data_IF_408311682094
#
_entry.id   IF_408311682094
#
_cell.length_a   1.000
_cell.length_b   1.000
_cell.length_c   1.000
_cell.angle_alpha   90.00
_cell.angle_beta   90.00
_cell.angle_gamma   90.00
#
_symmetry.space_group_name_H-M   'P 1'
#
loop_
_entity.id
_entity.type
_entity.pdbx_description
1 polymer ?
#
# COMPACT_ATOMS: atom_id res chain seq x y z
N UNK A 1 -6.81 17.02 -2.24
CA UNK A 1 -7.21 15.47 -3.13
C UNK A 1 -6.75 15.10 -4.63
N UNK A 2 -6.37 14.11 -4.57
CA UNK A 2 -6.16 13.96 -6.33
C UNK A 2 -7.68 13.28 -6.49
N UNK A 3 -8.13 14.63 -7.21
CA UNK A 3 -9.44 14.19 -8.33
C UNK A 3 -9.64 12.68 -8.97
N UNK A 4 -10.01 12.05 -8.68
CA UNK A 4 -10.14 10.61 -9.41
C UNK A 4 -10.89 10.58 -10.83
N UNK A 5 -11.49 12.31 -10.68
CA UNK A 5 -11.82 12.31 -12.60
C UNK A 5 -10.87 13.19 -12.96
N UNK A 6 -9.50 13.30 -12.12
CA UNK A 6 -8.68 13.77 -13.30
C UNK A 6 -8.05 12.53 -14.17
N UNK A 7 -7.87 12.59 -15.40
CA UNK A 7 -8.04 11.73 -16.41
C UNK A 7 -6.28 11.87 -16.35
N UNK A 8 -4.99 12.14 -15.90
CA UNK A 8 -4.32 11.85 -16.01
C UNK A 8 -3.11 10.67 -16.46
N UNK A 9 -2.58 10.66 -16.99
CA UNK A 9 -2.10 8.99 -17.32
C UNK A 9 -1.08 8.50 -15.73
N UNK A 10 -0.92 9.36 -14.94
CA UNK A 10 -0.66 9.00 -13.78
C UNK A 10 -1.65 8.46 -13.27
N UNK A 11 -2.46 8.48 -12.94
CA UNK A 11 -3.99 8.16 -12.04
C UNK A 11 -4.47 6.90 -12.53
N UNK A 12 -4.31 6.20 -13.69
CA UNK A 12 -4.25 5.22 -14.59
C UNK A 12 -4.49 3.76 -13.64
N UNK A 13 -3.08 3.83 -13.18
CA UNK A 13 -2.36 2.48 -12.22
C UNK A 13 -3.20 2.53 -11.00
N UNK A 14 -2.66 3.66 -10.53
CA UNK A 14 -3.65 3.88 -9.37
C UNK A 14 -5.41 3.51 -9.27
N UNK A 15 -6.03 3.37 -10.22
CA UNK A 15 -7.43 3.15 -10.60
C UNK A 15 -7.57 1.94 -10.58
N UNK A 16 -6.42 1.34 -11.36
CA UNK A 16 -6.65 -0.30 -11.84
C UNK A 16 -6.26 -0.84 -10.31
N UNK A 17 -5.18 -0.77 -10.14
CA UNK A 17 -4.56 -1.29 -8.63
C UNK A 17 -5.69 -0.96 -7.52
N UNK A 18 -6.38 -0.07 -7.14
CA UNK A 18 -7.89 0.00 -6.38
C UNK A 18 -8.64 -0.79 -6.74
N UNK A 19 -8.98 -0.93 -7.74
CA UNK A 19 -10.23 -1.87 -8.63
C UNK A 19 -9.81 -3.19 -8.30
N UNK A 20 -8.23 -3.64 -8.84
CA UNK A 20 -7.94 -4.68 -8.27
C UNK A 20 -8.79 -5.03 -6.69
N UNK A 21 -7.98 -4.27 -5.89
CA UNK A 21 -8.36 -4.80 -4.43
C UNK A 21 -9.00 -5.12 -3.84
N UNK A 22 -10.32 -4.17 -4.50
CA UNK A 22 -12.02 -4.06 -4.02
C UNK A 22 -12.22 -5.16 -4.68
N UNK A 23 -12.10 -5.42 -5.68
CA UNK A 23 -12.48 -7.00 -6.40
C UNK A 23 -11.77 -7.51 -5.51
N UNK A 24 -10.83 -8.39 -4.59
CA UNK A 24 -10.46 -9.31 -3.78
C UNK A 24 -10.73 -9.26 -2.65
N UNK A 25 -10.56 -8.30 -1.87
CA UNK A 25 -10.96 -8.11 -0.30
C UNK A 25 -12.27 -7.28 0.12
N UNK A 26 -13.00 -8.02 1.18
CA UNK A 26 -14.08 -7.31 1.48
C UNK A 26 -13.67 -6.18 2.53
N UNK A 27 -14.96 -5.24 2.43
CA UNK A 27 -14.96 -3.89 3.22
C UNK A 27 -14.37 -4.15 4.50
N UNK A 28 -13.59 -3.50 5.07
CA UNK A 28 -13.17 -3.52 6.67
C UNK A 28 -11.92 -4.24 6.51
N UNK A 29 -11.43 -5.40 5.33
CA UNK A 29 -10.17 -6.01 5.28
C UNK A 29 -9.03 -4.74 6.23
N UNK A 30 -7.68 -5.61 6.58
CA UNK A 30 -6.70 -5.36 6.94
C UNK A 30 -5.88 -5.78 5.89
N UNK A 31 -5.13 -4.72 5.17
CA UNK A 31 -4.45 -4.50 4.18
C UNK A 31 -2.80 -3.36 4.80
N UNK A 32 -1.60 -4.42 4.42
CA UNK A 32 -0.41 -3.86 4.46
C UNK A 32 -0.20 -3.92 2.84
N UNK A 33 0.38 -2.45 2.76
CA UNK A 33 0.68 -1.98 1.14
C UNK A 33 1.92 -1.75 1.46
N UNK A 34 2.82 -2.48 1.09
CA UNK A 34 4.43 -2.58 0.75
C UNK A 34 5.09 -1.45 -0.07
N UNK A 35 5.26 -0.72 0.20
CA UNK A 35 6.10 0.50 -0.82
C UNK A 35 4.54 1.46 -1.44
N UNK A 36 4.29 1.73 -0.14
CA UNK A 36 3.13 2.48 -0.64
C UNK A 36 3.55 4.14 -1.03
N UNK A 37 4.42 4.49 -1.34
CA UNK A 37 5.46 5.30 -1.53
C UNK A 37 3.97 7.14 -1.06
N UNK A 38 3.96 7.77 -1.45
CA UNK A 38 2.93 8.82 -0.94
C UNK A 38 1.71 8.42 -0.36
N UNK A 39 1.03 7.68 -0.85
CA UNK A 39 -0.09 6.52 -0.15
C UNK A 39 -1.39 6.94 -0.68
N UNK A 40 -0.95 6.70 -2.07
CA UNK A 40 -1.86 7.27 -3.37
C UNK A 40 -3.01 6.32 -2.98
N UNK A 41 -2.75 4.66 -3.25
CA UNK A 41 -3.80 3.49 -3.28
C UNK A 41 -4.23 3.52 -1.75
N UNK A 42 -3.27 3.39 -0.64
CA UNK A 42 -3.95 3.60 0.99
C UNK A 42 -4.42 4.63 1.13
N UNK A 43 -4.35 5.54 0.87
CA UNK A 43 -5.47 7.01 1.32
C UNK A 43 -6.81 6.49 0.44
N UNK A 44 -6.85 6.06 -0.40
CA UNK A 44 -8.46 5.51 -1.52
C UNK A 44 -8.84 4.56 -0.59
N UNK A 45 -8.28 3.65 -0.48
CA UNK A 45 -8.56 2.31 0.63
C UNK A 45 -9.39 2.84 1.84
N UNK A 46 -8.18 3.72 2.49
CA UNK A 46 -8.73 3.74 4.18
C UNK A 46 -9.72 4.37 3.99
N UNK A 47 -10.11 5.59 2.73
CA UNK A 47 -11.20 6.19 2.44
C UNK A 47 -12.47 5.67 2.22
N UNK A 48 -12.64 4.63 1.24
CA UNK A 48 -13.37 3.39 1.48
C UNK A 48 -13.78 2.29 2.48
N UNK A 49 -13.46 2.57 3.53
CA UNK A 49 -13.23 1.91 5.08
C UNK A 49 -12.12 0.25 5.51
N UNK A 50 -11.47 0.16 4.06
CA UNK A 50 -10.58 -0.39 4.99
C UNK A 50 -9.13 -0.07 5.75
N UNK A 51 -8.60 -0.98 6.48
CA UNK A 51 -7.90 -0.72 7.25
C UNK A 51 -6.55 -0.79 6.84
N UNK A 52 -5.76 0.20 6.64
CA UNK A 52 -4.50 -0.19 5.50
C UNK A 52 -3.46 0.91 6.78
N UNK A 53 -1.80 -0.37 6.83
CA UNK A 53 -1.21 -0.10 6.89
C UNK A 53 0.28 0.31 5.65
N UNK A 54 0.64 1.24 5.75
CA UNK A 54 1.91 1.69 4.34
C UNK A 54 2.95 1.53 4.76
N UNK A 55 3.21 0.76 4.34
CA UNK A 55 5.30 0.79 4.39
C UNK A 55 5.69 1.23 3.15
N UNK A 56 7.10 2.30 3.51
CA UNK A 56 8.30 2.68 2.50
C UNK A 56 9.56 3.29 3.02
N UNK A 57 10.44 2.86 2.42
CA UNK A 57 11.70 2.80 2.81
C UNK A 57 11.83 4.75 3.15
N UNK A 58 11.42 5.47 2.35
CA UNK A 58 11.68 6.18 1.43
C UNK A 58 10.98 7.45 3.40
N UNK A 59 11.22 7.58 3.89
CA UNK A 59 10.47 8.90 4.97
C UNK A 59 10.25 10.01 4.53
N UNK A 60 10.52 10.77 3.67
CA UNK A 60 9.85 11.82 2.96
C UNK A 60 8.51 11.72 2.70
N UNK A 61 8.38 10.70 1.65
CA UNK A 61 7.17 9.55 1.59
C UNK A 61 6.14 9.34 2.22
N UNK A 62 6.94 8.95 3.47
CA UNK A 62 6.03 8.31 4.44
C UNK A 62 5.32 9.52 5.19
N UNK A 63 6.04 10.86 5.06
CA UNK A 63 5.71 12.14 5.96
C UNK A 63 4.41 12.42 5.15
N UNK A 64 4.65 12.37 3.49
CA UNK A 64 3.24 12.75 2.82
C UNK A 64 2.38 11.73 2.70
N UNK A 65 2.65 10.76 3.01
CA UNK A 65 1.41 9.54 3.30
C UNK A 65 0.22 9.98 4.75
N UNK A 66 0.94 10.04 5.65
CA UNK A 66 0.89 10.54 6.96
C UNK A 66 -0.23 11.58 6.70
N UNK A 67 0.47 12.95 6.27
CA UNK A 67 -0.42 13.67 5.63
C UNK A 67 -1.72 13.67 5.17
N UNK A 68 -1.72 12.70 4.42
CA UNK A 68 -2.71 12.24 3.54
C UNK A 68 -4.05 11.63 4.54
N UNK A 69 -3.67 11.29 5.65
CA UNK A 69 -4.19 10.42 6.81
C UNK A 69 -4.33 8.69 6.82
N UNK A 70 -2.97 8.35 5.97
CA UNK A 70 -2.71 6.87 6.17
C UNK A 70 -1.81 6.51 7.53
N UNK A 71 -2.34 5.67 7.48
CA UNK A 71 -1.56 4.71 9.04
C UNK A 71 0.05 4.17 8.39
N UNK A 72 1.04 5.38 7.74
CA UNK A 72 2.47 4.92 7.09
C UNK A 72 3.82 4.75 8.26
N UNK A 73 4.10 3.90 7.78
CA UNK A 73 5.80 3.50 8.69
C UNK A 73 6.95 3.41 7.54
N UNK A 74 7.88 4.05 7.75
CA UNK A 74 9.28 4.29 7.63
C UNK A 74 9.77 3.05 7.91
N UNK A 75 9.69 1.59 6.92
CA UNK A 75 10.23 0.48 7.19
C UNK A 75 10.78 -0.25 5.42
N UNK A 76 11.41 -1.28 6.30
CA UNK A 76 11.95 -2.09 4.79
C UNK A 76 11.40 -3.38 4.65
N UNK A 77 10.67 -3.76 3.47
CA UNK A 77 10.45 -5.39 3.29
C UNK A 77 11.30 -6.17 2.69
N UNK A 78 11.63 -7.37 3.35
CA UNK A 78 11.13 -8.45 4.02
C UNK A 78 11.00 -8.10 5.42
N UNK A 79 11.77 -7.05 6.44
CA UNK A 79 12.78 -7.00 7.40
C UNK A 79 11.17 -6.09 8.96
N UNK A 80 10.25 -5.75 8.14
CA UNK A 80 9.47 -5.33 8.92
C UNK A 80 8.41 -6.53 9.83
N UNK A 81 8.29 -6.20 10.88
CA UNK A 81 7.87 -7.52 11.59
C UNK A 81 6.27 -6.72 12.32
N UNK A 82 5.04 -7.34 12.36
CA UNK A 82 3.52 -6.77 13.17
C UNK A 82 3.17 -8.03 13.71
N UNK A 83 2.80 -7.64 14.93
CA UNK A 83 1.65 -8.30 15.73
C UNK A 83 0.53 -8.23 15.01
N UNK A 84 0.29 -7.59 14.02
CA UNK A 84 -0.93 -7.72 13.32
C UNK A 84 -0.48 -8.73 12.16
N UNK A 85 -2.25 -9.69 11.93
CA UNK A 85 -2.37 -10.18 11.00
C UNK A 85 -2.76 -9.49 9.98
N UNK A 86 -2.98 -9.59 8.76
CA UNK A 86 -3.19 -9.00 7.87
C UNK A 86 -4.33 -9.88 6.56
N UNK A 87 -5.74 -9.31 6.41
CA UNK A 87 -6.18 -10.30 5.43
C UNK A 87 -5.44 -9.92 3.90
N UNK A 88 -4.78 -9.24 3.46
CA UNK A 88 -4.55 -9.34 2.14
C UNK A 88 -2.37 -7.99 2.40
N UNK A 89 -1.88 -8.36 1.77
CA UNK A 89 -0.50 -7.98 1.24
C UNK A 89 -0.48 -7.58 -0.12
N UNK A 90 -0.36 -6.14 -0.28
CA UNK A 90 -0.05 -5.61 -1.86
C UNK A 90 1.18 -4.59 -2.11
N UNK A 91 2.05 -5.19 -3.02
CA UNK A 91 3.42 -4.48 -3.73
C UNK A 91 2.48 -4.20 -4.43
N UNK A 92 2.48 -2.79 -4.60
CA UNK A 92 1.81 -1.76 -5.57
C UNK A 92 3.25 -1.10 -6.41
N UNK A 93 3.46 -1.82 -7.52
CA UNK A 93 4.85 -1.11 -8.01
C UNK A 93 5.95 -0.96 -7.14
N UNK A 94 6.43 -1.94 -6.62
CA UNK A 94 7.35 -2.17 -5.42
C UNK A 94 8.23 -3.16 -5.10
N UNK A 95 7.71 -4.32 -6.01
CA UNK A 95 8.59 -5.50 -5.96
C UNK A 95 10.07 -5.75 -6.75
N UNK A 96 9.57 -4.92 -7.43
CA UNK A 96 11.22 -4.56 -8.73
C UNK A 96 12.68 -3.47 -8.03
N UNK A 97 12.00 -3.14 -6.95
CA UNK A 97 12.65 -2.25 -5.61
C UNK A 97 12.84 -3.00 -4.18
N UNK A 98 12.52 -4.51 -4.43
CA UNK A 98 12.77 -5.31 -3.41
C UNK A 98 13.82 -6.35 -3.65
N UNK A 99 14.62 -6.63 -2.92
CA UNK A 99 15.77 -7.55 -2.80
C UNK A 99 16.31 -8.55 -1.62
N UNK A 100 16.51 -9.33 -1.63
CA UNK A 100 16.03 -10.43 -2.75
C UNK A 100 14.52 -10.93 -2.82
N UNK A 101 13.73 -10.81 -4.23
CA UNK A 101 12.96 -11.09 -4.51
C UNK A 101 12.13 -12.71 -4.09
N UNK A 102 12.81 -13.38 -3.85
CA UNK A 102 12.10 -14.88 -3.50
C UNK A 102 11.92 -14.58 -2.05
N UNK A 103 13.07 -14.16 -0.92
CA UNK A 103 12.48 -14.00 -0.09
C UNK A 103 11.07 -12.96 0.49
N UNK A 104 11.31 -11.84 -0.83
CA UNK A 104 10.05 -10.81 -0.30
C UNK A 104 8.68 -11.80 -0.52
N UNK A 105 8.50 -12.88 -1.20
CA UNK A 105 7.36 -13.41 -1.73
C UNK A 105 7.47 -15.19 -0.88
N UNK A 106 8.12 -15.16 0.10
CA UNK A 106 7.70 -16.51 0.60
C UNK A 106 7.48 -15.77 2.44
N UNK A 107 8.13 -14.27 2.48
CA UNK A 107 7.63 -13.92 3.58
C UNK A 107 5.88 -13.18 3.54
N UNK A 108 5.45 -13.24 2.44
CA UNK A 108 4.52 -12.33 2.43
C UNK A 108 3.08 -13.78 2.63
N UNK A 109 3.62 -14.70 2.07
CA UNK A 109 2.64 -15.93 2.68
C UNK A 109 3.02 -16.65 4.12
N UNK A 110 3.72 -16.07 4.85
CA UNK A 110 3.72 -16.37 6.14
C UNK A 110 2.54 -15.93 7.02
#
# INVERSE_FOLDING_TARGET
>A
MPDLTANRPTDVPTRETLGFLISRLPVGAKVLEVGCGEGQVACELVQRGYRVTGLDSDSERIARAQAHGVRAIVASWPKFESSVLFDGIAFTRSLHHINPLRQAIVRARE
#
